data_IF_391703669988
#
_entry.id   IF_391703669988
#
_cell.length_a   1.000
_cell.length_b   1.000
_cell.length_c   1.000
_cell.angle_alpha   90.00
_cell.angle_beta   90.00
_cell.angle_gamma   90.00
#
_symmetry.space_group_name_H-M   'P 1'
#
loop_
_entity.id
_entity.type
_entity.pdbx_description
1 polymer ?
#
# COMPACT_ATOMS: atom_id res chain seq x y z
N UNK A 1 -15.34 7.42 33.71
CA UNK A 1 -14.76 6.63 31.88
C UNK A 1 -13.70 7.91 31.19
N UNK A 2 -12.25 7.77 31.54
CA UNK A 2 -11.51 8.28 30.80
C UNK A 2 -11.46 7.78 29.02
N UNK A 3 -11.74 8.86 27.96
CA UNK A 3 -11.96 8.57 27.14
C UNK A 3 -10.37 8.98 26.63
N UNK A 4 -10.05 7.33 26.45
CA UNK A 4 -8.31 7.43 25.62
C UNK A 4 -8.75 8.15 24.09
N UNK A 5 -7.95 9.43 24.01
CA UNK A 5 -8.08 9.84 22.54
C UNK A 5 -7.59 8.62 21.77
N UNK A 6 -7.76 8.30 20.63
CA UNK A 6 -7.35 7.74 19.35
C UNK A 6 -6.13 8.04 18.95
N UNK A 7 -4.83 7.17 18.93
CA UNK A 7 -3.64 7.35 18.58
C UNK A 7 -4.02 7.32 16.88
N UNK A 8 -4.94 6.84 16.02
CA UNK A 8 -4.79 7.16 14.63
C UNK A 8 -6.01 8.39 14.31
N UNK A 9 -5.08 9.12 13.47
CA UNK A 9 -5.50 10.25 13.24
C UNK A 9 -6.66 10.48 12.12
N UNK A 10 -7.87 10.77 11.77
CA UNK A 10 -8.67 10.39 10.62
C UNK A 10 -7.93 10.74 9.25
N UNK A 11 -6.67 11.56 9.39
CA UNK A 11 -5.97 11.66 7.82
C UNK A 11 -4.95 11.00 7.57
N UNK A 12 -4.65 9.59 8.52
CA UNK A 12 -3.78 8.82 8.06
C UNK A 12 -4.07 8.17 7.21
N UNK A 13 -4.95 7.66 7.02
CA UNK A 13 -5.76 6.57 5.72
C UNK A 13 -5.68 7.37 4.36
N UNK A 14 -6.10 8.48 4.78
CA UNK A 14 -5.88 9.45 2.97
C UNK A 14 -3.64 9.49 3.18
N UNK A 15 -3.33 9.52 3.95
CA UNK A 15 -1.73 9.65 3.85
C UNK A 15 -1.59 8.81 3.21
N UNK A 16 -1.99 6.96 3.84
CA UNK A 16 -1.45 6.06 3.43
C UNK A 16 -1.90 5.96 1.84
N UNK A 17 -3.22 6.29 1.51
CA UNK A 17 -3.72 5.77 0.39
C UNK A 17 -2.87 6.64 -0.71
N UNK A 18 -2.43 8.05 -0.36
CA UNK A 18 -1.57 8.42 -1.37
C UNK A 18 0.07 7.68 -1.49
N UNK A 19 0.44 7.07 -0.23
CA UNK A 19 1.50 6.56 -0.25
C UNK A 19 1.14 4.91 -1.17
N UNK A 20 0.30 4.27 -1.34
CA UNK A 20 -0.04 3.02 -1.41
C UNK A 20 -0.17 3.57 -3.06
N UNK A 21 -0.79 4.71 -3.77
CA UNK A 21 -1.06 5.14 -4.98
C UNK A 21 0.30 4.76 -5.63
N UNK A 22 1.60 5.78 -5.21
CA UNK A 22 2.83 5.97 -5.62
C UNK A 22 3.15 4.40 -6.02
N UNK A 23 3.31 3.52 -4.54
CA UNK A 23 3.85 2.69 -4.16
C UNK A 23 3.23 1.28 -5.46
N UNK A 24 1.93 1.40 -5.67
CA UNK A 24 1.31 0.89 -7.03
C UNK A 24 2.19 1.36 -8.38
N UNK A 25 2.89 2.54 -8.94
CA UNK A 25 3.34 2.77 -9.69
C UNK A 25 5.05 2.38 -9.81
N UNK A 26 5.64 2.44 -8.34
CA UNK A 26 6.66 1.55 -8.44
C UNK A 26 6.41 -0.06 -8.44
N UNK A 27 5.41 -0.61 -8.38
CA UNK A 27 5.47 -2.28 -8.34
C UNK A 27 5.23 -2.59 -9.71
N UNK A 28 4.76 -1.44 -10.52
CA UNK A 28 4.98 -1.50 -12.02
C UNK A 28 6.03 -1.50 -12.78
N UNK A 29 7.04 -0.51 -11.96
CA UNK A 29 8.40 -0.38 -12.86
C UNK A 29 9.54 -2.26 -12.21
N UNK A 30 8.78 -2.48 -10.70
CA UNK A 30 9.77 -3.13 -10.30
C UNK A 30 9.38 -5.03 -11.47
N UNK A 31 8.16 -4.85 -11.53
CA UNK A 31 7.78 -6.11 -12.84
C UNK A 31 7.99 -5.70 -14.56
N UNK A 32 8.35 -4.58 -14.84
CA UNK A 32 9.04 -3.96 -15.95
C UNK A 32 10.40 -4.05 -16.32
N UNK A 33 11.01 -4.83 -15.34
CA UNK A 33 11.77 -4.46 -15.38
C UNK A 33 13.23 -5.58 -16.34
N UNK A 34 14.21 -5.36 -16.98
CA UNK A 34 14.51 -6.13 -18.47
C UNK A 34 15.41 -7.64 -17.84
N UNK A 35 16.07 -7.20 -16.20
CA UNK A 35 16.49 -8.36 -15.68
C UNK A 35 15.05 -9.79 -15.34
N UNK A 36 13.87 -8.76 -15.47
CA UNK A 36 12.75 -10.07 -14.40
C UNK A 36 11.86 -9.28 -13.43
N UNK A 37 10.86 -9.70 -13.42
CA UNK A 37 9.94 -9.40 -12.24
C UNK A 37 10.28 -9.44 -11.45
N UNK A 38 10.63 -8.72 -10.13
CA UNK A 38 10.89 -8.45 -9.27
C UNK A 38 9.95 -8.97 -7.89
N UNK A 39 8.47 -8.99 -8.29
CA UNK A 39 7.31 -9.58 -7.38
C UNK A 39 7.67 -10.82 -7.94
N UNK A 40 7.71 -11.75 -8.44
CA UNK A 40 8.25 -13.26 -8.68
C UNK A 40 9.54 -13.28 -7.64
N UNK A 41 10.03 -12.81 -7.90
CA UNK A 41 11.75 -13.01 -7.22
C UNK A 41 11.59 -12.55 -5.59
N UNK A 42 11.07 -11.79 -5.51
CA UNK A 42 10.02 -11.82 -3.87
C UNK A 42 8.89 -12.99 -3.58
N UNK A 43 8.92 -13.95 -4.12
CA UNK A 43 7.90 -14.84 -4.21
C UNK A 43 6.29 -14.96 -4.14
N UNK A 44 6.26 -14.00 -5.44
CA UNK A 44 4.48 -13.46 -5.42
C UNK A 44 4.55 -14.59 -6.64
N UNK A 45 3.18 -15.36 -6.91
CA UNK A 45 2.81 -16.03 -7.94
C UNK A 45 1.92 -15.20 -8.60
N UNK A 46 1.83 -14.95 -10.23
CA UNK A 46 1.31 -14.35 -11.00
C UNK A 46 0.05 -15.27 -11.54
N UNK A 47 -0.93 -14.30 -11.39
CA UNK A 47 -2.49 -14.94 -12.30
C UNK A 47 -3.04 -13.71 -12.98
N UNK A 48 -3.55 -14.09 -13.86
CA UNK A 48 -4.49 -13.17 -14.82
C UNK A 48 -5.60 -12.35 -13.46
N UNK A 49 -5.70 -10.99 -13.81
CA UNK A 49 -6.14 -10.36 -13.21
C UNK A 49 -8.25 -10.51 -13.32
N UNK A 50 -8.89 -10.80 -12.36
CA UNK A 50 -9.72 -11.03 -12.22
C UNK A 50 -11.07 -10.04 -12.94
N UNK A 51 -12.04 -10.16 -13.63
CA UNK A 51 -12.59 -8.08 -13.52
C UNK A 51 -12.19 -7.28 -15.03
N UNK A 52 -11.05 -7.49 -14.75
CA UNK A 52 -10.20 -6.47 -16.15
C UNK A 52 -9.26 -7.20 -16.77
N UNK A 53 -9.41 -7.24 -18.29
CA UNK A 53 -8.65 -7.94 -19.32
C UNK A 53 -7.92 -7.28 -19.40
N UNK A 54 -6.29 -8.28 -19.24
CA UNK A 54 -5.06 -7.31 -19.57
C UNK A 54 -4.10 -6.71 -18.49
N UNK A 55 -4.61 -7.21 -17.25
CA UNK A 55 -4.23 -6.86 -16.10
C UNK A 55 -3.65 -7.94 -15.39
N UNK A 56 -2.43 -7.86 -14.65
CA UNK A 56 -2.32 -9.39 -14.14
C UNK A 56 -2.35 -9.22 -12.33
N UNK A 57 -2.93 -10.45 -11.65
CA UNK A 57 -3.03 -10.33 -9.90
C UNK A 57 -1.27 -10.92 -9.53
N UNK A 58 -0.92 -10.34 -8.99
CA UNK A 58 -0.14 -10.79 -7.92
C UNK A 58 -0.19 -11.09 -6.30
N UNK A 59 -0.19 -12.50 -5.94
CA UNK A 59 -0.38 -12.76 -4.69
C UNK A 59 1.00 -13.66 -3.89
N UNK A 60 1.17 -13.56 -2.48
CA UNK A 60 2.01 -14.10 -2.02
C UNK A 60 1.32 -14.39 -0.51
N UNK A 61 1.58 -15.28 0.17
CA UNK A 61 1.33 -15.55 1.94
C UNK A 61 2.24 -15.22 2.36
N UNK A 62 1.79 -14.52 3.20
CA UNK A 62 1.49 -13.65 4.31
C UNK A 62 1.33 -13.47 5.76
N UNK A 63 2.04 -13.61 6.43
CA UNK A 63 0.99 -13.36 8.05
C UNK A 63 0.40 -14.31 8.65
N UNK A 64 0.01 -15.29 8.13
CA UNK A 64 -1.42 -16.03 8.39
C UNK A 64 -2.56 -15.68 7.16
N UNK A 65 -2.22 -14.56 6.51
CA UNK A 65 -2.91 -14.45 4.99
C UNK A 65 -2.38 -14.29 3.99
N UNK A 66 -2.57 -13.13 3.13
CA UNK A 66 -1.74 -12.99 1.49
C UNK A 66 -2.11 -11.85 1.37
N UNK A 67 -0.72 -11.46 0.85
CA UNK A 67 -0.55 -10.14 0.14
C UNK A 67 -1.36 -10.11 -1.69
N UNK A 68 -1.89 -9.08 -1.91
CA UNK A 68 -2.78 -9.42 -3.17
C UNK A 68 -2.56 -8.25 -4.13
N UNK A 69 -2.10 -7.96 -5.25
CA UNK A 69 -1.92 -6.83 -5.81
C UNK A 69 -2.47 -6.84 -7.23
N UNK A 70 -3.12 -5.45 -7.47
CA UNK A 70 -3.86 -5.81 -9.03
C UNK A 70 -3.19 -4.12 -8.99
N UNK A 71 -3.27 -3.85 -10.59
CA UNK A 71 -3.17 -2.70 -11.00
C UNK A 71 -4.53 -1.26 -10.18
N UNK A 72 -5.38 -1.65 -9.62
CA UNK A 72 -6.55 -1.31 -9.44
C UNK A 72 -6.84 -1.40 -8.21
N UNK A 73 -6.37 -2.39 -7.11
CA UNK A 73 -6.25 -2.58 -5.48
C UNK A 73 -5.09 -3.28 -5.23
N UNK A 74 -4.96 -3.02 -4.09
CA UNK A 74 -3.71 -3.74 -3.18
C UNK A 74 -4.14 -4.23 -2.17
N UNK A 75 -3.57 -5.47 -1.49
CA UNK A 75 -3.93 -5.58 0.43
C UNK A 75 -3.30 -6.65 0.95
N UNK A 76 -3.97 -6.91 1.69
CA UNK A 76 -3.98 -7.93 2.79
C UNK A 76 -5.20 -8.61 3.25
N UNK A 77 -5.54 -10.02 3.22
CA UNK A 77 -5.92 -10.87 3.68
C UNK A 77 -6.37 -11.79 4.09
N UNK A 78 -6.68 -12.24 5.68
CA UNK A 78 -6.65 -12.90 6.59
C UNK A 78 -7.62 -13.47 6.87
N UNK A 79 -7.89 -14.40 7.79
CA UNK A 79 -8.86 -15.88 7.47
C UNK A 79 -10.40 -14.76 7.97
N UNK A 80 -10.26 -13.62 9.02
CA UNK A 80 -11.30 -13.08 9.43
C UNK A 80 -11.53 -11.59 9.14
N UNK A 81 -10.44 -10.78 8.51
CA UNK A 81 -10.29 -9.64 8.40
C UNK A 81 -9.23 -9.48 7.63
N UNK A 82 -9.35 -8.25 6.65
CA UNK A 82 -8.37 -7.86 5.74
C UNK A 82 -8.50 -6.38 5.93
N UNK A 83 -7.17 -5.71 5.20
CA UNK A 83 -6.81 -4.41 4.73
C UNK A 83 -7.38 -4.35 3.07
N UNK A 84 -7.65 -2.82 2.54
CA UNK A 84 -7.64 -3.24 1.09
C UNK A 84 -7.59 -1.65 0.82
N UNK A 85 -6.63 -1.61 0.14
CA UNK A 85 -6.49 0.00 -0.58
C UNK A 85 -7.47 -0.32 -2.22
N UNK A 86 -8.11 0.55 -2.31
CA UNK A 86 -8.77 0.77 -3.28
C UNK A 86 -9.37 1.84 -4.26
N UNK A 87 -8.23 1.62 -5.58
CA UNK A 87 -7.58 3.11 -6.31
C UNK A 87 -8.55 3.60 -6.63
N UNK A 88 -9.54 3.60 -7.70
CA UNK A 88 -10.47 4.34 -8.49
C UNK A 88 -11.56 5.20 -6.84
N UNK A 89 -11.69 4.40 -5.79
CA UNK A 89 -12.10 5.23 -4.62
C UNK A 89 -11.32 6.20 -4.06
N UNK A 90 -9.80 5.77 -4.12
CA UNK A 90 -8.75 6.57 -3.24
C UNK A 90 -8.58 5.89 -1.61
N UNK A 91 -9.39 5.05 -1.06
CA UNK A 91 -9.95 5.04 0.07
C UNK A 91 -8.79 3.35 0.48
N UNK A 92 -8.24 3.38 1.77
CA UNK A 92 -8.22 2.35 2.17
C UNK A 92 -9.54 2.05 3.08
N UNK A 93 -9.98 0.53 3.34
CA UNK A 93 -10.88 0.23 3.46
C UNK A 93 -10.51 -1.16 4.24
N UNK A 94 -11.37 -1.40 5.65
CA UNK A 94 -11.41 -2.81 6.32
C UNK A 94 -12.10 -3.75 5.44
N UNK A 95 -11.71 -5.07 5.53
CA UNK A 95 -12.35 -5.94 4.20
C UNK A 95 -13.08 -7.21 5.52
N UNK A 96 -13.82 -8.26 5.19
CA UNK A 96 -14.20 -8.74 5.91
C UNK A 96 -14.52 -10.46 5.72
N UNK A 97 -13.33 -10.52 4.08
CA UNK A 97 -13.11 -12.19 3.88
C UNK A 97 -11.84 -12.08 3.64
N UNK A 98 -11.11 -13.34 4.10
CA UNK A 98 -9.99 -13.59 3.94
C UNK A 98 -10.48 -14.13 2.19
N UNK A 99 -11.18 -15.03 2.04
CA UNK A 99 -11.21 -15.98 0.14
C UNK A 99 -11.43 -15.08 -0.79
N UNK A 100 -12.49 -14.02 -0.33
CA UNK A 100 -12.89 -13.58 -1.71
C UNK A 100 -12.42 -11.93 -1.65
N UNK A 101 -11.10 -12.11 -2.48
CA UNK A 101 -10.29 -10.81 -2.67
C UNK A 101 -11.39 -9.40 -3.28
N UNK A 102 -11.17 -8.17 -3.57
CA UNK A 102 -11.76 -7.14 -4.14
C UNK A 102 -11.59 -7.53 -5.69
N UNK A 103 -12.69 -7.11 -6.41
CA UNK A 103 -12.71 -7.73 -8.36
C UNK A 103 -12.44 -6.21 -8.66
N UNK A 104 -11.28 -6.15 -9.03
CA UNK A 104 -11.20 -4.50 -10.10
C UNK A 104 -12.99 -4.72 -10.97
N UNK A 105 -13.82 -3.19 -10.94
CA UNK A 105 -14.76 -3.00 -11.31
C UNK A 105 -15.78 -3.35 -10.52
N UNK A 106 -16.14 -4.53 -9.97
CA UNK A 106 -16.59 -4.94 -8.87
C UNK A 106 -17.23 -4.35 -7.39
N UNK A 107 -15.96 -4.92 -7.34
CA UNK A 107 -15.51 -3.82 -5.80
C UNK A 107 -16.93 -4.26 -4.66
N UNK A 108 -16.67 -5.48 -4.32
CA UNK A 108 -17.92 -5.91 -3.76
C UNK A 108 -18.01 -5.59 -2.23
N UNK A 109 -19.07 -4.91 -2.26
CA UNK A 109 -19.45 -3.55 -1.24
C UNK A 109 -19.85 -4.28 0.38
N UNK A 110 -20.51 -5.08 0.11
CA UNK A 110 -20.71 -5.91 1.07
C UNK A 110 -19.95 -6.76 2.17
N UNK A 111 -18.60 -6.82 1.40
CA UNK A 111 -17.65 -7.14 1.98
C UNK A 111 -16.58 -5.83 2.64
N UNK A 112 -16.92 -4.59 2.15
CA UNK A 112 -16.61 -3.46 2.82
C UNK A 112 -16.80 -3.10 4.25
N UNK A 113 -16.58 -3.35 6.04
CA UNK A 113 -16.69 -3.15 6.66
C UNK A 113 -16.84 -1.68 6.82
N UNK A 114 -18.00 -0.83 6.81
CA UNK A 114 -18.29 0.42 6.56
C UNK A 114 -18.66 0.96 8.49
N UNK A 115 -18.63 0.01 9.39
CA UNK A 115 -18.87 0.60 10.72
C UNK A 115 -17.63 0.31 11.28
N UNK A 116 -16.34 0.05 10.36
CA UNK A 116 -14.91 -0.36 11.24
C UNK A 116 -14.73 0.92 11.82
N UNK A 117 -13.99 0.77 13.32
CA UNK A 117 -13.32 1.79 13.79
C UNK A 117 -11.99 1.98 13.38
N UNK A 118 -11.43 3.26 13.85
CA UNK A 118 -9.69 3.85 12.87
C UNK A 118 -8.82 2.92 13.64
N UNK A 119 -9.21 2.23 14.83
CA UNK A 119 -8.18 1.47 15.48
C UNK A 119 -8.24 0.05 14.79
N UNK A 120 -9.38 -0.57 14.64
CA UNK A 120 -9.68 -1.35 13.80
C UNK A 120 -9.08 -1.73 12.35
N UNK A 121 -9.06 -0.56 11.62
CA UNK A 121 -8.70 -0.21 10.26
C UNK A 121 -7.04 0.15 10.32
N UNK A 122 -6.52 0.12 11.33
CA UNK A 122 -5.26 0.39 11.18
C UNK A 122 -4.15 -0.81 11.83
N UNK A 123 -4.79 -1.28 12.82
CA UNK A 123 -5.06 -2.98 13.17
C UNK A 123 -5.22 -3.99 11.90
N UNK A 124 -5.84 -3.65 11.18
CA UNK A 124 -6.14 -4.72 9.80
C UNK A 124 -4.86 -4.30 8.66
N UNK A 125 -4.61 -2.92 8.85
CA UNK A 125 -3.22 -2.30 7.86
C UNK A 125 -1.97 -2.95 8.01
N UNK A 126 -1.62 -3.22 9.30
CA UNK A 126 -0.68 -4.01 10.14
C UNK A 126 0.01 -4.83 8.93
N UNK A 127 -0.59 -6.14 8.94
CA UNK A 127 0.23 -6.99 8.17
C UNK A 127 1.00 -7.01 6.69
N UNK A 128 -0.38 -5.56 6.16
CA UNK A 128 0.41 -4.88 4.79
C UNK A 128 0.79 -4.15 5.16
N UNK A 129 1.30 -3.31 5.98
CA UNK A 129 2.77 -2.28 6.05
C UNK A 129 4.06 -3.03 6.40
N UNK A 130 3.59 -4.39 7.47
CA UNK A 130 5.09 -5.15 7.39
C UNK A 130 5.38 -5.61 6.09
N UNK A 131 4.74 -6.07 5.30
CA UNK A 131 4.75 -6.85 3.67
C UNK A 131 5.72 -5.51 3.20
N UNK A 132 5.00 -4.00 2.94
CA UNK A 132 5.13 -2.92 2.49
C UNK A 132 6.51 -2.57 2.44
N UNK A 133 7.01 -2.29 3.82
CA UNK A 133 8.24 -2.33 4.32
C UNK A 133 9.35 -3.07 4.26
N UNK A 134 8.88 -4.59 4.06
CA UNK A 134 10.18 -5.44 4.24
C UNK A 134 10.12 -5.39 2.61
N UNK A 135 9.58 -4.85 1.59
CA UNK A 135 9.49 -5.59 0.45
C UNK A 135 10.08 -4.17 -0.29
N UNK A 136 9.87 -3.04 0.22
CA UNK A 136 10.97 -1.71 0.21
C UNK A 136 12.13 -1.62 0.05
N UNK A 137 12.80 -2.11 1.65
CA UNK A 137 14.11 -2.98 2.27
C UNK A 137 14.85 -3.72 1.13
N UNK A 138 14.05 -4.82 0.39
CA UNK A 138 14.77 -5.76 -0.45
C UNK A 138 14.69 -4.93 -1.96
N UNK A 139 14.03 -3.86 -2.25
CA UNK A 139 14.70 -3.19 -3.44
C UNK A 139 15.78 -2.61 -3.22
N UNK A 140 15.44 -1.65 -2.07
CA UNK A 140 16.44 -0.88 -1.65
C UNK A 140 18.30 -1.91 -1.83
N UNK A 141 17.65 -3.34 -0.62
CA UNK A 141 18.70 -3.95 -0.86
C UNK A 141 19.58 -4.29 -2.21
N UNK A 142 18.48 -4.70 -2.97
CA UNK A 142 18.76 -5.32 -4.06
C UNK A 142 19.56 -3.64 -5.27
N UNK A 143 18.51 -3.31 -5.35
CA UNK A 143 18.62 -2.25 -6.90
C UNK A 143 19.55 -0.56 -6.18
N UNK A 144 19.57 -0.91 -4.59
CA UNK A 144 20.11 0.67 -4.22
C UNK A 144 18.70 1.99 -4.27
N UNK A 145 19.38 2.59 -3.58
CA UNK A 145 18.68 3.80 -3.74
C UNK A 145 18.28 4.70 -5.08
N UNK A 146 19.13 4.74 -5.94
CA UNK A 146 19.20 5.64 -7.30
C UNK A 146 18.41 4.97 -8.17
N UNK A 147 18.02 3.91 -7.98
CA UNK A 147 16.72 2.98 -8.41
C UNK A 147 15.15 3.56 -8.34
N UNK A 148 15.02 3.36 -6.97
CA UNK A 148 13.98 4.07 -6.51
C UNK A 148 13.93 5.88 -6.82
N UNK A 149 15.03 6.59 -6.67
CA UNK A 149 15.32 7.70 -7.28
C UNK A 149 14.86 8.51 -8.42
N UNK A 150 15.39 7.25 -9.49
CA UNK A 150 14.57 7.28 -10.85
C UNK A 150 13.42 7.05 -11.03
N UNK A 151 12.73 6.42 -10.40
CA UNK A 151 11.23 5.60 -10.79
C UNK A 151 10.32 6.97 -10.12
N UNK A 152 10.62 7.88 -9.10
CA UNK A 152 10.52 9.15 -8.49
C UNK A 152 10.44 10.04 -9.51
N UNK A 153 11.29 10.11 -10.36
CA UNK A 153 11.28 11.18 -10.94
C UNK A 153 10.94 10.78 -12.46
N UNK A 154 10.26 9.57 -12.77
CA UNK A 154 9.26 9.12 -13.60
C UNK A 154 7.96 9.22 -13.02
N UNK A 155 7.52 9.27 -11.88
CA UNK A 155 5.60 9.55 -11.08
C UNK A 155 5.95 10.76 -11.40
N UNK A 156 6.81 11.89 -10.97
CA UNK A 156 6.48 13.53 -11.39
C UNK A 156 6.06 13.40 -12.82
N UNK A 157 6.67 12.74 -13.45
CA UNK A 157 5.78 12.65 -14.92
C UNK A 157 4.82 12.29 -15.07
N UNK A 158 3.93 11.33 -14.55
CA UNK A 158 2.77 10.85 -14.60
C UNK A 158 1.65 11.55 -14.86
N UNK A 159 0.83 11.95 -15.39
CA UNK A 159 -0.20 13.16 -15.43
C UNK A 159 -0.99 12.60 -14.69
N UNK A 160 -1.35 13.87 -13.81
CA UNK A 160 -2.58 13.66 -12.77
C UNK A 160 -1.96 13.16 -11.49
N UNK A 161 -0.87 12.68 -11.56
CA UNK A 161 -0.43 11.86 -10.45
C UNK A 161 0.36 13.06 -9.28
N UNK A 162 -0.48 12.74 -8.39
CA UNK A 162 -0.13 13.63 -7.14
C UNK A 162 1.28 12.88 -6.69
N UNK A 163 2.05 14.17 -6.34
CA UNK A 163 3.67 13.40 -5.88
C UNK A 163 3.28 13.47 -4.34
N UNK A 164 3.37 12.48 -3.96
CA UNK A 164 3.55 12.20 -2.28
C UNK A 164 5.33 12.57 -1.41
N UNK A 165 5.68 11.55 -0.72
CA UNK A 165 7.25 11.57 -0.26
C UNK A 165 8.25 10.90 -1.44
N UNK A 166 9.13 11.58 -1.11
CA UNK A 166 10.54 11.23 -1.94
C UNK A 166 10.46 9.34 -1.07
N UNK A 167 11.43 8.21 -2.05
CA UNK A 167 11.42 7.21 -1.43
C UNK A 167 11.70 6.86 -0.10
N UNK A 168 12.84 7.75 0.17
CA UNK A 168 13.80 7.11 1.57
C UNK A 168 12.45 7.78 2.60
N UNK A 169 11.91 9.05 2.53
CA UNK A 169 10.72 9.70 3.80
C UNK A 169 9.68 8.92 3.30
N UNK A 170 9.24 8.20 2.17
CA UNK A 170 7.66 7.73 2.57
C UNK A 170 7.90 5.87 3.05
N UNK A 171 9.68 5.82 3.05
CA UNK A 171 9.47 4.57 3.92
C UNK A 171 10.16 4.74 5.43
N UNK A 172 10.30 5.75 5.63
CA UNK A 172 10.34 5.99 7.22
C UNK A 172 9.15 6.51 7.33
N UNK A 173 8.23 6.92 6.37
CA UNK A 173 6.52 7.62 6.99
C UNK A 173 6.09 6.43 7.37
N UNK A 174 5.89 5.23 6.49
CA UNK A 174 5.07 4.23 6.59
C UNK A 174 5.80 2.87 7.87
N UNK A 175 7.31 3.42 8.59
CA UNK A 175 7.49 2.12 9.48
C UNK A 175 6.96 3.51 10.96
N UNK A 176 6.90 4.78 10.85
CA UNK A 176 6.40 5.13 11.51
C UNK A 176 5.24 5.25 11.93
N UNK A 177 4.21 5.01 11.07
CA UNK A 177 2.60 4.84 11.09
C UNK A 177 2.84 3.48 11.39
N UNK A 178 3.79 2.50 11.44
CA UNK A 178 3.27 1.07 11.71
C UNK A 178 4.00 0.93 13.19
N UNK A 179 4.82 1.69 13.97
CA UNK A 179 5.50 1.64 15.47
C UNK A 179 5.33 2.06 16.08
N UNK A 180 5.17 3.52 15.75
CA UNK A 180 4.62 5.12 16.44
C UNK A 180 3.52 6.03 16.08
N UNK A 181 2.61 5.72 15.45
CA UNK A 181 1.47 6.30 14.71
C UNK A 181 1.57 7.53 15.68
N UNK A 182 1.56 8.00 17.22
CA UNK A 182 0.82 9.07 17.85
C UNK A 182 2.21 10.45 17.54
N UNK A 183 3.45 9.82 16.87
CA UNK A 183 4.57 10.94 16.43
C UNK A 183 4.23 10.95 14.78
N UNK A 184 3.27 9.96 14.35
CA UNK A 184 3.17 10.22 12.52
C UNK A 184 2.88 11.57 12.57
N UNK A 185 3.85 12.19 11.43
CA UNK A 185 4.02 13.42 10.81
C UNK A 185 2.93 13.62 9.87
N UNK A 186 2.55 14.36 9.74
CA UNK A 186 1.08 14.56 7.90
C UNK A 186 2.74 14.92 6.60
N UNK A 187 2.93 14.14 5.73
CA UNK A 187 3.50 14.09 4.46
C UNK A 187 3.24 15.41 4.04
N UNK A 188 2.64 16.09 3.69
CA UNK A 188 2.93 17.40 3.56
C UNK A 188 3.05 18.58 4.45
N UNK A 189 3.95 17.74 5.63
CA UNK A 189 4.40 19.17 6.41
C UNK A 189 5.87 18.90 6.06
N UNK A 190 6.03 17.27 6.08
CA UNK A 190 7.92 16.24 5.85
C UNK A 190 8.19 17.07 3.94
N UNK A 191 7.52 17.18 2.96
CA UNK A 191 7.41 17.52 1.96
C UNK A 191 7.88 18.76 1.90
N UNK A 192 7.82 19.92 2.97
CA UNK A 192 7.94 21.52 2.85
C UNK A 192 9.31 21.81 3.68
N UNK A 193 9.91 20.61 4.69
CA UNK A 193 10.72 20.70 4.65
C UNK A 193 12.14 20.23 4.49
N UNK A 194 11.61 20.69 2.89
CA UNK A 194 13.12 20.21 1.77
C UNK A 194 13.25 20.62 0.47
N UNK A 195 11.90 21.58 0.55
CA UNK A 195 11.98 22.95 -0.38
C UNK A 195 12.22 23.97 0.65
N UNK A 196 12.74 24.30 1.96
CA UNK A 196 13.60 25.08 2.72
C UNK A 196 15.00 25.21 2.94
#
# INVERSE_FOLDING_TARGET
>A
MSFKRSVVKPFFFSDLAEGIQQQMFFWGQDVMRMEGNFLLAQGFKRSPSKGLKGTSCYRREWKGGHVELYGSCAGWYGPNYGFAFIRPRRRCVAWLSGDVTPTPGFWQRELINKEVSREDLYNASLPFLDWLIAYESAVLSRFGSGYRAVNYKQYKKVPKAKTWLSPPMALRWFQCFRSTPDRLVRPKNLSLLNHA
#
